data_IF_656687947224
#
_entry.id   IF_656687947224
#
_cell.length_a   1.000
_cell.length_b   1.000
_cell.length_c   1.000
_cell.angle_alpha   90.00
_cell.angle_beta   90.00
_cell.angle_gamma   90.00
#
_symmetry.space_group_name_H-M   'P 1'
#
loop_
_entity.id
_entity.type
_entity.pdbx_description
1 polymer ?
#
# COMPACT_ATOMS: atom_id res chain seq x y z
N UNK A 1 38.63 -25.74 -49.51
CA UNK A 1 39.24 -26.56 -48.59
C UNK A 1 38.04 -25.35 -47.75
N UNK A 2 37.04 -25.75 -46.83
CA UNK A 2 36.30 -24.27 -45.94
C UNK A 2 36.37 -25.00 -44.88
N UNK A 3 37.16 -24.06 -43.88
CA UNK A 3 37.58 -24.45 -42.18
C UNK A 3 35.94 -24.11 -41.82
N UNK A 4 35.38 -25.21 -41.17
CA UNK A 4 34.64 -25.23 -40.28
C UNK A 4 35.48 -25.15 -38.84
N UNK A 5 35.03 -24.08 -37.99
CA UNK A 5 35.06 -23.64 -36.71
C UNK A 5 34.65 -25.02 -35.98
N UNK A 6 35.30 -25.98 -35.37
CA UNK A 6 34.87 -26.49 -34.22
C UNK A 6 34.43 -25.89 -33.30
N UNK A 7 32.76 -25.88 -33.13
CA UNK A 7 32.10 -25.16 -31.75
C UNK A 7 32.32 -25.87 -30.39
N UNK A 8 33.62 -25.55 -29.59
CA UNK A 8 34.00 -26.22 -28.14
C UNK A 8 33.12 -25.62 -27.50
N UNK A 9 32.48 -26.98 -26.48
CA UNK A 9 31.46 -26.89 -26.05
C UNK A 9 31.53 -26.06 -25.05
N UNK A 10 32.97 -25.71 -24.61
CA UNK A 10 33.13 -24.96 -23.66
C UNK A 10 32.59 -23.20 -23.58
N UNK A 11 32.50 -22.86 -24.61
CA UNK A 11 31.78 -21.43 -25.42
C UNK A 11 30.01 -21.57 -24.95
N UNK A 12 29.51 -22.20 -25.17
CA UNK A 12 28.45 -22.54 -24.86
C UNK A 12 27.85 -22.12 -23.18
N UNK A 13 28.55 -23.15 -22.64
CA UNK A 13 28.58 -23.15 -21.37
C UNK A 13 29.15 -21.33 -20.73
N UNK A 14 30.01 -20.96 -21.45
CA UNK A 14 30.28 -19.80 -20.76
C UNK A 14 29.11 -18.64 -21.24
N UNK A 15 28.80 -18.92 -22.34
CA UNK A 15 27.52 -17.70 -22.68
C UNK A 15 26.70 -17.88 -21.65
N UNK A 16 26.35 -19.56 -21.15
CA UNK A 16 25.07 -19.82 -20.32
C UNK A 16 25.18 -19.30 -18.93
N UNK A 17 26.81 -18.98 -18.09
CA UNK A 17 26.94 -18.56 -17.07
C UNK A 17 26.88 -17.10 -17.51
N UNK A 18 27.30 -16.25 -18.48
CA UNK A 18 27.26 -15.07 -18.43
C UNK A 18 25.79 -14.47 -18.12
N UNK A 19 24.70 -15.10 -18.69
CA UNK A 19 23.09 -15.01 -18.81
C UNK A 19 22.94 -14.94 -17.44
N UNK A 20 23.02 -16.12 -16.80
CA UNK A 20 23.10 -16.30 -15.49
C UNK A 20 23.29 -15.41 -14.45
N UNK A 21 24.78 -14.68 -14.44
CA UNK A 21 25.63 -13.75 -14.03
C UNK A 21 25.03 -12.52 -13.71
N UNK A 22 24.48 -12.15 -15.07
CA UNK A 22 23.35 -10.74 -15.64
C UNK A 22 22.48 -10.75 -14.91
N UNK A 23 21.54 -12.29 -14.69
CA UNK A 23 20.10 -11.87 -14.54
C UNK A 23 19.86 -11.90 -13.06
N UNK A 24 21.22 -12.90 -12.18
CA UNK A 24 21.76 -12.35 -10.47
C UNK A 24 21.69 -11.16 -10.28
N UNK A 25 22.84 -10.28 -10.83
CA UNK A 25 22.98 -8.94 -10.29
C UNK A 25 21.51 -7.79 -11.36
N UNK A 26 20.87 -8.16 -12.16
CA UNK A 26 19.96 -7.56 -12.63
C UNK A 26 18.74 -7.42 -11.32
N UNK A 27 18.76 -8.49 -10.82
CA UNK A 27 17.94 -9.14 -9.70
C UNK A 27 18.34 -8.68 -8.25
N UNK A 28 19.61 -8.16 -7.83
CA UNK A 28 20.21 -7.69 -7.31
C UNK A 28 19.90 -6.39 -7.17
N UNK A 29 20.34 -5.90 -7.89
CA UNK A 29 19.98 -4.54 -8.28
C UNK A 29 18.19 -3.96 -8.27
N UNK A 30 17.77 -4.52 -8.50
CA UNK A 30 16.22 -4.52 -8.03
C UNK A 30 16.03 -4.40 -6.93
N UNK A 31 16.33 -5.56 -6.67
CA UNK A 31 15.98 -6.03 -4.99
C UNK A 31 16.21 -4.76 -3.66
N UNK A 32 17.36 -4.30 -4.52
CA UNK A 32 18.02 -3.28 -3.69
C UNK A 32 17.14 -2.03 -3.59
N UNK A 33 17.21 -1.63 -5.23
CA UNK A 33 15.66 -0.70 -4.99
C UNK A 33 14.44 -0.84 -4.25
N UNK A 34 14.09 -1.70 -4.58
CA UNK A 34 13.01 -1.44 -3.73
C UNK A 34 12.56 -1.43 -2.23
N UNK A 35 13.83 -2.30 -1.96
CA UNK A 35 14.03 -2.52 -0.34
C UNK A 35 13.91 -0.97 0.21
N UNK A 36 15.09 -0.01 -0.81
CA UNK A 36 15.24 1.46 -0.37
C UNK A 36 14.02 2.44 -0.60
N UNK A 37 12.94 2.08 -1.77
CA UNK A 37 11.84 2.66 -2.03
C UNK A 37 10.77 2.21 -0.70
N UNK A 38 10.49 1.03 -0.28
CA UNK A 38 10.13 0.97 1.16
C UNK A 38 10.50 0.95 2.48
N UNK A 39 11.76 1.48 2.44
CA UNK A 39 11.87 2.27 3.60
C UNK A 39 12.01 3.86 3.94
N UNK A 40 11.48 4.38 2.55
CA UNK A 40 11.21 5.94 2.39
C UNK A 40 9.84 5.84 2.32
N UNK A 41 8.69 5.21 1.89
CA UNK A 41 7.23 5.00 2.03
C UNK A 41 7.10 4.22 3.23
N UNK A 42 8.04 3.68 4.10
CA UNK A 42 7.66 3.34 5.52
C UNK A 42 7.78 5.30 6.34
N UNK A 43 9.27 5.72 6.30
CA UNK A 43 9.41 6.60 7.12
C UNK A 43 8.68 8.01 6.89
N UNK A 44 8.48 8.10 5.47
CA UNK A 44 7.90 9.66 5.27
C UNK A 44 6.37 9.40 5.92
N UNK A 45 5.17 8.72 5.46
CA UNK A 45 3.72 8.74 5.92
C UNK A 45 4.15 8.24 7.40
N UNK A 46 5.07 8.09 8.31
CA UNK A 46 5.03 7.68 9.85
C UNK A 46 5.47 8.73 10.32
N UNK A 47 6.17 9.62 9.91
CA UNK A 47 6.52 10.75 10.58
C UNK A 47 5.34 12.41 10.46
N UNK A 48 5.52 11.81 9.11
CA UNK A 48 4.00 13.07 8.54
C UNK A 48 2.72 12.65 9.45
N UNK A 49 1.69 11.81 9.40
CA UNK A 49 1.00 11.31 10.00
C UNK A 49 1.23 11.18 11.08
N UNK A 50 2.11 10.85 11.71
CA UNK A 50 2.65 10.79 13.25
C UNK A 50 2.39 12.50 14.28
N UNK A 51 3.04 13.18 12.95
CA UNK A 51 2.94 14.53 13.44
C UNK A 51 1.39 15.17 13.15
N UNK A 52 1.03 15.12 12.77
CA UNK A 52 -0.42 15.07 12.53
C UNK A 52 -1.18 14.96 13.82
N UNK A 53 -1.04 13.30 14.18
CA UNK A 53 -1.79 12.58 15.33
C UNK A 53 -1.83 13.54 16.73
N UNK A 54 -0.16 13.56 16.69
CA UNK A 54 0.43 14.25 17.90
C UNK A 54 0.07 15.52 17.97
N UNK A 55 -0.15 16.83 17.37
CA UNK A 55 -0.64 17.74 16.89
C UNK A 55 -1.85 17.76 17.54
N UNK A 56 -2.83 17.20 16.71
CA UNK A 56 -4.49 17.14 17.23
C UNK A 56 -4.52 16.41 18.52
N UNK A 57 -3.74 15.39 19.77
CA UNK A 57 -3.84 15.15 21.13
C UNK A 57 -3.33 16.72 21.49
N UNK A 58 -1.96 17.09 21.18
CA UNK A 58 -1.95 18.72 21.87
C UNK A 58 -2.72 19.46 21.85
N UNK A 59 -2.95 19.71 20.67
CA UNK A 59 -4.16 20.87 20.58
C UNK A 59 -5.92 20.65 20.55
N UNK A 60 -6.75 20.53 21.86
CA UNK A 60 -7.78 20.02 22.35
C UNK A 60 -8.69 21.36 21.80
N UNK A 61 -8.38 22.01 21.00
CA UNK A 61 -9.14 23.37 20.49
C UNK A 61 -9.95 22.77 19.27
N UNK A 62 -9.22 22.13 18.44
CA UNK A 62 -9.32 21.86 16.81
C UNK A 62 -10.41 20.73 16.98
N UNK A 63 -11.61 20.89 16.81
CA UNK A 63 -12.81 19.88 17.26
C UNK A 63 -13.96 20.45 15.80
N UNK A 64 -13.78 20.38 14.68
CA UNK A 64 -13.56 21.04 13.28
C UNK A 64 -13.94 19.62 12.80
N UNK A 65 -15.02 19.28 11.71
CA UNK A 65 -15.71 18.26 11.31
C UNK A 65 -14.50 17.53 10.27
N UNK A 66 -13.48 18.95 9.99
CA UNK A 66 -11.94 19.02 9.26
C UNK A 66 -11.04 18.24 9.79
N UNK A 67 -10.97 18.41 11.13
CA UNK A 67 -9.79 18.23 12.04
C UNK A 67 -10.47 16.29 12.20
N UNK A 68 -11.65 15.91 12.21
CA UNK A 68 -11.80 14.21 12.29
C UNK A 68 -11.55 14.12 10.75
N UNK A 69 -12.04 14.35 9.99
CA UNK A 69 -11.30 13.54 8.30
C UNK A 69 -9.95 13.33 8.52
N UNK A 70 -8.69 14.53 8.63
CA UNK A 70 -7.60 14.63 8.52
C UNK A 70 -6.93 13.29 9.73
N UNK A 71 -7.39 13.62 10.82
CA UNK A 71 -6.88 12.30 12.33
C UNK A 71 -7.54 10.87 10.99
N UNK A 72 -8.16 10.91 11.39
CA UNK A 72 -9.21 9.28 10.18
C UNK A 72 -8.55 9.30 9.18
N UNK A 73 -7.62 9.68 8.45
CA UNK A 73 -6.67 9.80 7.71
C UNK A 73 -5.45 9.29 7.88
N UNK A 74 -4.79 10.45 8.60
CA UNK A 74 -3.80 9.87 9.32
C UNK A 74 -3.43 8.57 10.42
N UNK A 75 -4.63 7.79 10.80
CA UNK A 75 -4.53 6.62 11.43
C UNK A 75 -4.44 5.66 10.28
N UNK A 76 -5.42 5.71 8.92
CA UNK A 76 -5.53 4.86 7.98
C UNK A 76 -4.14 5.36 7.37
N UNK A 77 -3.24 5.79 6.99
CA UNK A 77 -2.02 5.92 6.48
C UNK A 77 -0.84 5.33 7.79
N UNK A 78 -1.17 5.55 8.53
CA UNK A 78 -0.30 4.18 9.70
C UNK A 78 -0.89 3.03 9.67
N UNK A 79 -1.81 2.72 9.45
CA UNK A 79 -2.01 0.98 9.70
C UNK A 79 -1.79 0.56 8.25
N UNK A 80 -1.69 1.34 7.06
CA UNK A 80 -1.37 1.19 5.39
C UNK A 80 0.14 1.00 6.04
N UNK A 81 1.51 2.02 6.47
CA UNK A 81 2.75 1.68 6.77
C UNK A 81 2.85 0.40 7.33
N UNK A 82 2.31 0.16 8.17
CA UNK A 82 2.38 -0.81 9.51
C UNK A 82 2.79 -2.38 8.39
N UNK A 83 1.99 -2.35 7.41
CA UNK A 83 1.66 -3.53 6.42
C UNK A 83 2.88 -3.82 5.54
N UNK A 84 3.70 -2.72 5.47
CA UNK A 84 5.10 -2.46 4.27
C UNK A 84 6.01 -3.41 4.82
N UNK A 85 6.43 -3.54 5.98
CA UNK A 85 7.77 -4.15 6.69
C UNK A 85 7.10 -5.86 6.41
N UNK A 86 6.07 -6.48 6.60
CA UNK A 86 5.42 -7.43 6.13
C UNK A 86 5.57 -7.62 5.03
N UNK A 87 5.34 -7.01 4.07
CA UNK A 87 5.84 -7.22 2.48
C UNK A 87 6.99 -7.05 2.44
N UNK A 88 7.92 -6.35 2.70
CA UNK A 88 9.37 -6.22 2.75
C UNK A 88 9.91 -7.37 3.40
N UNK A 89 9.06 -7.91 4.24
CA UNK A 89 9.39 -9.37 4.93
C UNK A 89 9.49 -10.56 3.70
N UNK A 90 8.33 -10.66 3.11
CA UNK A 90 7.50 -11.62 1.73
C UNK A 90 8.90 -11.67 0.99
N UNK A 91 9.53 -10.20 0.54
CA UNK A 91 10.66 -10.42 -0.57
C UNK A 91 11.95 -11.06 0.00
N UNK A 92 12.16 -11.20 1.37
CA UNK A 92 13.02 -11.27 1.89
C UNK A 92 13.09 -12.96 2.15
N UNK A 93 12.03 -13.70 2.46
CA UNK A 93 11.46 -15.08 3.25
C UNK A 93 10.31 -15.37 2.54
N UNK A 94 10.57 -15.46 0.87
CA UNK A 94 9.67 -16.26 0.25
C UNK A 94 8.68 -17.03 0.97
N UNK A 95 9.66 -18.21 1.40
CA UNK A 95 9.35 -19.55 1.86
C UNK A 95 8.74 -19.29 3.41
N UNK A 96 8.88 -18.40 4.25
CA UNK A 96 8.04 -18.38 5.74
C UNK A 96 7.23 -17.99 5.14
N UNK A 97 6.48 -17.12 4.35
CA UNK A 97 5.36 -16.21 3.65
C UNK A 97 4.64 -17.25 3.00
N UNK A 98 4.91 -17.80 2.25
CA UNK A 98 4.11 -19.17 1.69
C UNK A 98 3.48 -19.90 2.81
N UNK A 99 4.19 -20.46 3.87
CA UNK A 99 3.93 -21.42 4.76
C UNK A 99 2.52 -20.61 5.53
N UNK A 100 2.30 -19.47 5.74
CA UNK A 100 1.16 -18.55 6.71
C UNK A 100 0.46 -17.94 5.39
N UNK A 101 -0.24 -18.89 4.54
CA UNK A 101 -1.55 -18.13 3.59
C UNK A 101 -2.28 -17.18 4.61
N UNK A 102 -2.86 -17.47 5.51
CA UNK A 102 -3.56 -16.02 6.34
C UNK A 102 -2.65 -14.91 6.75
N UNK A 103 -1.97 -14.68 6.78
CA UNK A 103 -1.45 -13.70 7.13
C UNK A 103 -0.97 -12.97 5.32
N UNK A 104 -0.39 -13.64 4.84
CA UNK A 104 0.11 -12.62 3.84
C UNK A 104 -1.88 -12.42 2.86
N UNK A 105 -2.98 -13.00 2.96
CA UNK A 105 -4.23 -12.66 2.48
C UNK A 105 -4.35 -11.61 3.55
N UNK A 106 -4.29 -11.60 5.11
CA UNK A 106 -4.19 -10.52 5.81
C UNK A 106 -4.30 -9.22 5.18
N UNK A 107 -2.96 -9.65 5.26
CA UNK A 107 -1.93 -7.89 4.80
C UNK A 107 -2.38 -7.68 3.78
N UNK A 108 -2.41 -8.38 2.70
CA UNK A 108 -3.13 -8.01 1.36
C UNK A 108 -4.88 -7.12 1.54
N UNK A 109 -5.30 -7.83 2.34
CA UNK A 109 -6.81 -7.10 2.15
C UNK A 109 -6.39 -6.04 2.99
N UNK A 110 -5.89 -5.96 4.23
CA UNK A 110 -5.32 -4.71 5.30
C UNK A 110 -4.71 -3.24 3.95
N UNK A 111 -3.64 -3.88 3.39
CA UNK A 111 -3.04 -2.75 2.82
C UNK A 111 -4.12 -2.51 1.56
N UNK A 112 -4.48 -3.17 1.05
CA UNK A 112 -5.83 -2.54 -0.33
C UNK A 112 -7.07 -1.74 0.43
N UNK A 113 -7.35 -2.58 1.43
CA UNK A 113 -8.74 -1.56 2.41
C UNK A 113 -8.28 -0.27 2.77
N UNK A 114 -7.07 -0.04 3.18
CA UNK A 114 -6.64 0.67 3.61
C UNK A 114 -6.66 1.68 2.56
N UNK A 115 -6.05 1.23 1.76
CA UNK A 115 -6.00 2.66 0.45
C UNK A 115 -6.94 3.08 -0.29
N UNK A 116 -7.99 2.23 -0.07
CA UNK A 116 -9.51 2.66 -0.58
C UNK A 116 -10.25 3.48 0.15
N UNK A 117 -10.04 3.14 2.14
CA UNK A 117 -10.85 4.26 2.68
C UNK A 117 -10.10 4.96 2.52
N UNK A 118 -8.61 5.13 2.24
CA UNK A 118 -8.04 6.16 2.84
C UNK A 118 -8.29 7.46 0.90
N UNK A 119 -8.28 6.71 -0.04
CA UNK A 119 -9.06 7.70 -1.53
C UNK A 119 -10.32 8.17 -1.07
N UNK A 120 -11.84 7.66 -0.03
CA UNK A 120 -12.56 8.13 -0.26
C UNK A 120 -12.88 9.31 1.22
N UNK A 121 -11.63 9.05 1.88
CA UNK A 121 -11.49 9.86 3.35
C UNK A 121 -10.89 11.15 2.78
N UNK A 122 -10.11 11.40 1.61
CA UNK A 122 -9.49 12.24 0.85
C UNK A 122 -10.51 12.78 0.22
N UNK A 123 -11.65 11.96 -0.63
CA UNK A 123 -12.23 12.65 -1.42
C UNK A 123 -13.42 13.18 -0.37
N UNK A 124 -13.43 12.81 0.72
CA UNK A 124 -14.67 13.58 1.97
C UNK A 124 -14.41 14.96 2.33
N UNK A 125 -12.83 15.29 2.80
CA UNK A 125 -12.06 15.99 2.21
C UNK A 125 -12.26 17.18 1.60
N UNK A 126 -11.88 16.89 0.16
CA UNK A 126 -12.37 17.48 -0.79
C UNK A 126 -13.66 17.87 -0.74
N UNK A 127 -14.43 17.06 -0.94
CA UNK A 127 -16.21 17.60 -0.50
C UNK A 127 -16.08 19.10 0.16
N UNK A 128 -16.11 18.05 1.72
CA UNK A 128 -16.19 19.54 2.62
C UNK A 128 -15.48 20.93 2.29
N UNK A 129 -14.30 20.71 1.81
CA UNK A 129 -13.78 22.02 1.34
C UNK A 129 -14.52 22.67 -0.01
N UNK A 130 -15.13 22.34 -0.56
CA UNK A 130 -15.54 22.68 -1.89
C UNK A 130 -17.52 22.94 -1.28
N UNK A 131 -17.87 22.26 -0.13
CA UNK A 131 -18.96 22.82 0.48
C UNK A 131 -18.99 23.82 0.84
N UNK A 132 -18.02 24.43 1.54
CA UNK A 132 -17.77 25.59 2.56
C UNK A 132 -17.42 26.75 1.84
N UNK A 133 -16.79 26.34 0.80
CA UNK A 133 -16.45 27.35 -0.51
C UNK A 133 -17.85 28.13 -1.36
N UNK A 134 -18.63 27.25 -1.63
CA UNK A 134 -19.24 27.34 -2.48
C UNK A 134 -20.84 27.92 -1.51
N UNK A 135 -21.18 27.26 -0.41
CA UNK A 135 -22.29 27.51 0.21
C UNK A 135 -21.88 27.64 2.27
N UNK A 136 -21.44 28.48 2.27
CA UNK A 136 -21.26 28.85 3.56
C UNK A 136 -22.06 28.77 4.71
N UNK A 137 -23.25 29.16 4.12
CA UNK A 137 -24.47 29.48 5.24
C UNK A 137 -24.99 27.93 5.63
N UNK A 138 -25.31 26.70 4.62
CA UNK A 138 -25.45 25.48 4.54
C UNK A 138 -23.90 24.66 5.44
N UNK A 139 -22.69 25.25 5.81
CA UNK A 139 -21.70 24.15 5.98
C UNK A 139 -22.06 24.53 7.33
N UNK A 140 -22.40 25.82 8.01
CA UNK A 140 -22.82 25.72 9.52
C UNK A 140 -23.51 25.14 10.06
N UNK A 141 -24.19 24.01 9.50
CA UNK A 141 -25.77 23.36 9.88
C UNK A 141 -25.18 21.61 10.03
N UNK A 142 -23.51 21.97 9.38
CA UNK A 142 -23.33 19.88 9.78
C UNK A 142 -22.89 19.43 10.40
N UNK A 143 -23.54 18.24 11.03
CA UNK A 143 -23.53 18.24 12.20
C UNK A 143 -22.36 17.20 12.18
N UNK A 144 -21.79 16.64 13.24
CA UNK A 144 -20.67 15.66 13.66
C UNK A 144 -20.93 14.51 13.51
N UNK A 145 -22.18 13.81 13.32
CA UNK A 145 -22.90 12.43 12.79
C UNK A 145 -22.37 12.48 11.62
N UNK A 146 -22.57 13.28 10.37
CA UNK A 146 -22.31 13.12 9.21
C UNK A 146 -20.84 12.16 8.80
N UNK A 147 -20.07 13.09 9.68
CA UNK A 147 -18.52 12.95 9.58
C UNK A 147 -18.43 11.65 9.72
N UNK A 148 -18.64 11.13 11.00
CA UNK A 148 -18.98 9.70 11.71
C UNK A 148 -19.60 8.60 10.72
N UNK A 149 -20.66 8.79 10.32
CA UNK A 149 -21.12 8.13 8.95
C UNK A 149 -20.68 7.83 7.95
N UNK A 150 -19.40 9.25 7.33
CA UNK A 150 -18.81 8.74 6.04
C UNK A 150 -17.37 8.22 6.48
N UNK A 151 -16.92 8.11 7.98
CA UNK A 151 -16.21 7.21 8.40
C UNK A 151 -16.35 6.22 8.11
N UNK A 152 -17.30 5.90 8.81
CA UNK A 152 -18.03 4.13 8.50
C UNK A 152 -17.88 3.80 7.93
N UNK A 153 -18.56 4.24 6.53
CA UNK A 153 -18.64 4.40 5.18
C UNK A 153 -17.59 3.80 4.73
N UNK A 154 -16.46 4.63 5.02
CA UNK A 154 -15.51 4.50 4.17
C UNK A 154 -14.46 3.15 4.21
N UNK A 155 -14.43 2.58 5.63
CA UNK A 155 -13.98 1.41 6.04
C UNK A 155 -15.00 0.14 5.61
N UNK A 156 -16.02 0.31 5.44
CA UNK A 156 -16.99 -0.49 4.99
C UNK A 156 -16.72 -0.56 3.23
N UNK A 157 -16.37 0.23 2.70
CA UNK A 157 -16.78 0.67 1.02
C UNK A 157 -14.97 -0.27 0.69
N UNK A 158 -13.64 -0.01 1.48
CA UNK A 158 -12.91 -0.52 1.23
C UNK A 158 -12.99 -1.99 2.07
N UNK A 159 -13.54 -2.78 3.10
CA UNK A 159 -13.63 -4.04 3.21
C UNK A 159 -14.59 -4.92 1.79
N UNK A 160 -15.65 -4.40 1.74
CA UNK A 160 -16.38 -4.65 0.97
C UNK A 160 -15.28 -5.28 -0.67
N UNK A 161 -15.20 -4.28 -1.05
CA UNK A 161 -14.67 -3.79 -1.86
C UNK A 161 -13.27 -4.84 -2.31
N UNK A 162 -12.47 -5.22 -1.01
CA UNK A 162 -11.28 -6.22 -0.92
C UNK A 162 -12.19 -7.79 -0.96
N UNK A 163 -12.89 -8.14 -0.17
CA UNK A 163 -13.58 -9.16 0.04
C UNK A 163 -14.07 -9.54 -1.39
N UNK A 164 -14.49 -8.70 -2.21
CA UNK A 164 -15.21 -9.20 -3.30
C UNK A 164 -14.30 -9.50 -4.83
N UNK A 165 -12.73 -8.75 -4.57
CA UNK A 165 -11.92 -9.49 -5.45
C UNK A 165 -10.91 -10.84 -4.77
N UNK A 166 -11.21 -11.03 -3.51
CA UNK A 166 -10.54 -12.20 -3.12
C UNK A 166 -11.41 -13.18 -3.30
N UNK A 167 -12.93 -13.19 -3.76
CA UNK A 167 -14.02 -13.95 -4.35
C UNK A 167 -13.97 -14.46 -5.43
N UNK A 168 -12.89 -13.38 -6.01
CA UNK A 168 -13.04 -13.44 -7.65
C UNK A 168 -12.46 -14.35 -8.37
N UNK A 169 -12.81 -15.62 -9.18
CA UNK A 169 -12.82 -17.23 -9.36
C UNK A 169 -11.02 -16.98 -10.06
N UNK A 170 -10.68 -15.81 -10.64
CA UNK A 170 -9.21 -15.45 -11.75
C UNK A 170 -8.36 -16.10 -10.37
N UNK A 171 -8.46 -15.41 -8.72
CA UNK A 171 -7.46 -15.68 -8.05
C UNK A 171 -7.06 -16.81 -7.48
N UNK A 172 -7.54 -17.83 -7.75
CA UNK A 172 -7.39 -19.31 -7.28
C UNK A 172 -6.21 -19.73 -8.29
N UNK A 173 -6.39 -19.06 -9.62
CA UNK A 173 -5.15 -19.48 -10.80
C UNK A 173 -3.80 -19.34 -10.83
N UNK A 174 -3.50 -18.33 -9.76
CA UNK A 174 -2.21 -17.20 -9.56
C UNK A 174 -1.48 -17.97 -8.53
N UNK A 175 -2.15 -18.78 -7.33
CA UNK A 175 -1.33 -19.18 -6.72
C UNK A 175 -0.50 -20.79 -6.28
N UNK A 176 -1.00 -20.96 -7.45
CA UNK A 176 0.38 -22.58 -7.69
C UNK A 176 0.43 -22.55 -9.36
N UNK A 177 1.98 -21.87 -9.03
CA UNK A 177 2.41 -21.90 -10.28
C UNK A 177 3.85 -21.50 -9.74
#
# INVERSE_FOLDING_TARGET
MIYTPYKNGSSSIEDEVHEVLRNLHTLDGKRTVILVILVLVMFFPLVTNGIVLTTYARFGCLRRTHDKLIINLAVLNIIIVLSVPFYASSLILPEYVLTKKHLCLLNFTVFRSGILASLFVLLGLALERLICIVNPWKYRKVNSCHVIAWNVCSFLFGIDMSISLVNHPGYERGGIA
#
